data_IF_819797116073
#
_entry.id   IF_819797116073
#
_cell.length_a   1.000
_cell.length_b   1.000
_cell.length_c   1.000
_cell.angle_alpha   90.00
_cell.angle_beta   90.00
_cell.angle_gamma   90.00
#
_symmetry.space_group_name_H-M   'P 1'
#
loop_
_entity.id
_entity.type
_entity.pdbx_description
1 polymer ?
#
# COMPACT_ATOMS: atom_id res chain seq x y z
N UNK A 1 -4.40 -54.05 14.86
CA UNK A 1 -5.46 -53.55 13.72
C UNK A 1 -5.68 -52.00 14.07
N UNK A 2 -5.61 -51.50 13.50
CA UNK A 2 -5.83 -49.88 13.77
C UNK A 2 -7.58 -49.50 13.57
N UNK A 3 -8.31 -48.73 14.95
CA UNK A 3 -9.66 -48.26 14.99
C UNK A 3 -10.36 -47.31 13.85
N UNK A 4 -11.12 -47.70 13.39
CA UNK A 4 -11.32 -46.93 12.52
C UNK A 4 -12.08 -45.39 13.00
N UNK A 5 -12.32 -44.01 12.85
CA UNK A 5 -12.68 -43.52 13.43
C UNK A 5 -14.07 -43.00 12.49
N UNK A 6 -15.21 -42.76 13.15
CA UNK A 6 -16.52 -42.75 12.90
C UNK A 6 -16.23 -41.09 12.42
N UNK A 7 -16.15 -40.12 11.05
CA UNK A 7 -15.82 -38.92 10.90
C UNK A 7 -17.78 -38.41 10.89
N UNK A 8 -18.69 -38.93 11.09
CA UNK A 8 -20.13 -38.47 10.91
C UNK A 8 -20.21 -37.81 12.14
N UNK A 9 -19.74 -38.08 13.23
CA UNK A 9 -19.56 -38.16 14.56
C UNK A 9 -19.27 -36.53 14.93
N UNK A 10 -18.39 -35.90 13.96
CA UNK A 10 -17.95 -34.53 14.30
C UNK A 10 -18.64 -33.65 13.66
N UNK A 11 -19.69 -33.18 14.68
CA UNK A 11 -20.57 -31.56 14.20
C UNK A 11 -19.29 -30.88 14.26
N UNK A 12 -19.59 -29.97 12.77
CA UNK A 12 -18.85 -28.93 12.20
C UNK A 12 -19.23 -27.86 13.33
N UNK A 13 -17.79 -26.74 13.48
CA UNK A 13 -18.40 -25.82 14.35
C UNK A 13 -19.33 -25.00 13.42
N UNK A 14 -20.34 -23.98 13.72
CA UNK A 14 -20.76 -22.51 13.58
C UNK A 14 -19.96 -21.80 13.61
N UNK A 15 -20.21 -20.54 12.39
CA UNK A 15 -19.34 -19.49 12.56
C UNK A 15 -20.27 -18.37 13.61
N UNK A 16 -21.02 -18.40 14.51
CA UNK A 16 -22.01 -17.51 15.13
C UNK A 16 -21.10 -16.89 16.23
N UNK A 17 -19.99 -16.31 15.92
CA UNK A 17 -18.90 -15.89 17.34
C UNK A 17 -18.89 -14.60 16.67
N UNK A 18 -19.50 -13.45 15.76
CA UNK A 18 -19.60 -12.19 15.53
C UNK A 18 -20.72 -11.49 15.37
N UNK A 19 -21.68 -12.02 17.03
CA UNK A 19 -22.60 -10.40 16.72
C UNK A 19 -22.24 -8.96 17.65
N UNK A 20 -21.26 -8.56 17.21
CA UNK A 20 -21.08 -7.15 17.43
C UNK A 20 -22.04 -6.85 18.21
N UNK A 21 -21.81 -6.42 19.13
CA UNK A 21 -22.46 -5.36 20.11
C UNK A 21 -21.95 -4.36 20.59
N UNK A 22 -22.71 -3.37 19.48
CA UNK A 22 -22.74 -2.10 19.14
C UNK A 22 -23.20 -1.14 20.58
N UNK A 23 -22.03 -1.34 21.48
CA UNK A 23 -22.80 0.47 22.41
C UNK A 23 -21.90 1.33 22.16
N UNK A 24 -22.43 2.31 21.74
CA UNK A 24 -22.72 3.56 22.47
C UNK A 24 -21.44 4.67 22.74
N UNK A 25 -20.45 4.59 21.86
CA UNK A 25 -19.73 6.33 22.18
C UNK A 25 -20.41 7.34 20.85
N UNK A 26 -20.86 8.38 21.45
CA UNK A 26 -20.84 9.56 21.44
C UNK A 26 -20.31 10.44 20.22
N UNK A 27 -21.11 10.54 19.16
CA UNK A 27 -20.81 11.74 17.91
C UNK A 27 -21.72 12.53 18.09
N UNK A 28 -21.04 13.70 18.31
CA UNK A 28 -22.45 15.11 18.40
C UNK A 28 -22.77 15.51 16.52
N UNK A 29 -24.08 16.25 17.19
CA UNK A 29 -24.80 17.01 15.71
C UNK A 29 -23.91 17.69 15.02
N UNK A 30 -23.89 17.01 13.63
CA UNK A 30 -23.59 17.96 12.47
C UNK A 30 -24.12 17.83 11.58
N UNK A 31 -26.10 18.40 11.66
CA UNK A 31 -26.60 18.25 10.14
C UNK A 31 -25.93 19.05 8.95
N UNK A 32 -25.13 18.30 8.30
CA UNK A 32 -24.33 18.20 7.17
C UNK A 32 -25.38 17.49 6.26
N UNK A 33 -25.93 18.33 5.06
CA UNK A 33 -26.99 17.16 4.22
C UNK A 33 -26.17 16.99 2.89
N UNK A 34 -25.30 16.13 3.58
CA UNK A 34 -24.58 15.21 2.67
C UNK A 34 -25.61 14.66 1.22
N UNK A 35 -25.09 15.42 -0.07
CA UNK A 35 -25.53 14.97 -1.35
C UNK A 35 -25.14 13.11 -1.66
N UNK A 36 -26.37 12.71 -1.82
CA UNK A 36 -26.10 11.60 -1.54
C UNK A 36 -25.94 11.24 -3.27
N UNK A 37 -24.28 11.36 -3.31
CA UNK A 37 -23.59 10.79 -4.67
C UNK A 37 -24.29 9.41 -5.33
N UNK A 38 -24.54 9.26 -6.22
CA UNK A 38 -25.44 7.88 -6.75
C UNK A 38 -24.25 7.29 -6.95
N UNK A 39 -24.07 5.77 -5.78
CA UNK A 39 -22.96 4.59 -6.54
C UNK A 39 -23.10 4.32 -7.42
N UNK A 40 -21.91 4.42 -8.43
CA UNK A 40 -21.56 4.45 -9.37
C UNK A 40 -21.05 2.65 -8.98
N UNK A 41 -21.67 1.73 -9.56
CA UNK A 41 -21.36 0.42 -9.20
C UNK A 41 -19.75 0.09 -10.29
N UNK A 42 -19.19 0.23 -9.55
CA UNK A 42 -17.79 -0.80 -10.30
C UNK A 42 -17.86 -1.55 -10.65
N UNK A 43 -17.25 -1.71 -11.55
CA UNK A 43 -17.16 -3.56 -12.03
C UNK A 43 -16.61 -4.20 -11.65
N UNK A 44 -16.12 -5.36 -11.03
CA UNK A 44 -15.39 -6.15 -10.16
C UNK A 44 -13.97 -6.49 -10.31
N UNK A 45 -13.40 -5.52 -10.30
CA UNK A 45 -12.02 -5.84 -10.50
C UNK A 45 -11.42 -7.05 -10.45
N UNK A 46 -10.87 -7.43 -10.86
CA UNK A 46 -10.31 -9.22 -10.16
C UNK A 46 -9.12 -9.25 -8.76
N UNK A 47 -9.05 -10.14 -8.61
CA UNK A 47 -7.71 -10.36 -7.60
C UNK A 47 -6.66 -9.51 -8.15
N UNK A 48 -6.27 -8.40 -7.59
CA UNK A 48 -4.91 -7.42 -7.84
C UNK A 48 -3.86 -7.86 -7.32
N UNK A 49 -3.18 -8.32 -8.78
CA UNK A 49 -2.65 -8.82 -9.06
C UNK A 49 -1.07 -7.99 -8.58
N UNK A 50 -0.15 -8.51 -7.07
CA UNK A 50 0.26 -7.42 -6.31
C UNK A 50 1.83 -7.60 -7.52
N UNK A 51 1.12 -6.08 -7.55
CA UNK A 51 1.71 -5.49 -8.51
C UNK A 51 3.48 -5.52 -9.46
N UNK A 52 3.10 -5.93 -10.79
CA UNK A 52 4.40 -5.72 -11.48
C UNK A 52 4.42 -3.75 -11.58
N UNK A 53 4.07 -3.37 -10.81
CA UNK A 53 4.49 -1.82 -10.76
C UNK A 53 5.47 -1.49 -10.33
N UNK A 54 6.47 -0.65 -11.11
CA UNK A 54 7.81 -0.46 -10.92
C UNK A 54 7.97 0.01 -9.28
N UNK A 55 8.90 -0.76 -8.67
CA UNK A 55 8.92 -0.26 -7.34
C UNK A 55 9.87 0.77 -7.14
N UNK A 56 9.28 1.87 -8.20
CA UNK A 56 10.14 3.04 -8.09
C UNK A 56 10.39 3.69 -6.03
N UNK A 57 11.00 2.74 -5.48
CA UNK A 57 11.08 3.34 -4.24
C UNK A 57 11.97 5.00 -4.47
N UNK A 58 11.47 5.69 -4.33
CA UNK A 58 11.95 7.17 -3.82
C UNK A 58 12.75 7.31 -2.37
N UNK A 59 14.19 6.92 -2.76
CA UNK A 59 15.39 6.79 -2.14
C UNK A 59 15.38 8.64 -1.70
N UNK A 60 15.69 9.16 -0.95
CA UNK A 60 16.33 10.33 -0.23
C UNK A 60 18.26 10.30 -0.16
N UNK A 61 18.65 10.85 -0.97
CA UNK A 61 20.30 10.75 -0.98
C UNK A 61 20.74 12.18 0.33
N UNK A 62 21.27 11.89 1.12
CA UNK A 62 21.96 13.38 2.06
C UNK A 62 22.90 13.46 1.06
N UNK A 63 23.12 14.56 1.25
CA UNK A 63 24.86 15.33 0.81
C UNK A 63 24.67 16.35 1.62
N UNK A 64 26.39 16.61 1.49
CA UNK A 64 26.89 17.70 2.36
C UNK A 64 26.90 19.07 1.23
N UNK A 65 26.85 20.32 1.78
CA UNK A 65 26.72 21.51 0.80
C UNK A 65 28.08 21.81 -0.17
N UNK A 66 28.91 21.02 -0.22
CA UNK A 66 30.17 21.18 -0.97
C UNK A 66 30.08 19.82 -1.90
N UNK A 67 29.13 18.67 -1.66
CA UNK A 67 29.00 17.39 -2.61
C UNK A 67 27.53 18.16 -3.33
N UNK A 68 27.00 18.48 -2.31
CA UNK A 68 25.78 19.18 -3.62
C UNK A 68 26.16 20.56 -4.77
N UNK A 69 26.78 21.41 -4.19
CA UNK A 69 27.22 22.39 -4.85
C UNK A 69 28.09 21.88 -6.22
N UNK A 70 28.90 20.53 -5.95
CA UNK A 70 29.72 20.49 -7.16
C UNK A 70 28.88 19.32 -7.65
N UNK A 71 28.13 18.81 -7.61
CA UNK A 71 27.02 18.27 -8.28
C UNK A 71 26.18 18.84 -9.12
N UNK A 72 26.10 20.03 -8.72
CA UNK A 72 25.03 20.72 -9.35
C UNK A 72 26.25 21.57 -10.45
N UNK A 73 27.06 22.00 -10.28
CA UNK A 73 27.93 22.84 -11.51
C UNK A 73 28.18 21.63 -12.68
N UNK A 74 28.31 20.23 -12.41
CA UNK A 74 28.37 19.36 -12.81
C UNK A 74 27.44 19.05 -13.68
N UNK A 75 26.11 18.93 -13.32
CA UNK A 75 24.78 18.96 -13.77
C UNK A 75 24.67 20.17 -14.95
N UNK A 76 24.93 21.11 -14.33
CA UNK A 76 24.68 22.18 -15.09
C UNK A 76 22.93 23.03 -15.51
N UNK A 77 22.36 22.52 -16.62
CA UNK A 77 20.50 22.58 -16.63
C UNK A 77 20.18 21.30 -16.57
N UNK A 78 20.95 20.47 -16.35
CA UNK A 78 20.06 19.04 -16.24
C UNK A 78 19.79 19.04 -14.73
N UNK A 79 18.21 18.37 -14.53
CA UNK A 79 17.65 18.18 -13.59
C UNK A 79 18.68 17.12 -12.06
N UNK A 80 18.63 17.57 -11.51
CA UNK A 80 20.18 16.92 -10.41
C UNK A 80 19.73 15.23 -10.28
N UNK A 81 18.74 14.94 -9.92
CA UNK A 81 17.97 13.78 -10.00
C UNK A 81 18.01 13.12 -11.15
N UNK A 82 17.91 13.32 -12.32
CA UNK A 82 18.08 12.80 -13.28
C UNK A 82 20.24 12.30 -13.14
N UNK A 83 20.64 13.64 -13.79
CA UNK A 83 21.79 13.28 -13.58
C UNK A 83 22.63 12.06 -12.35
N UNK A 84 22.23 12.60 -11.38
CA UNK A 84 22.52 11.43 -10.59
C UNK A 84 22.11 9.93 -10.79
N UNK A 85 20.92 9.93 -10.80
CA UNK A 85 20.67 8.11 -11.63
C UNK A 85 21.34 7.69 -12.68
N UNK A 86 21.91 8.51 -13.42
CA UNK A 86 22.19 8.30 -14.69
C UNK A 86 23.73 8.04 -14.31
N UNK A 87 24.64 8.82 -13.48
CA UNK A 87 26.28 8.38 -12.56
C UNK A 87 25.98 7.02 -11.58
N UNK A 88 24.69 6.77 -11.17
CA UNK A 88 24.50 5.61 -10.29
C UNK A 88 24.51 4.23 -11.34
N UNK A 89 23.94 4.26 -12.07
CA UNK A 89 23.50 3.69 -13.63
C UNK A 89 25.04 3.07 -14.02
N UNK A 90 25.97 4.15 -14.40
CA UNK A 90 27.16 4.05 -14.77
C UNK A 90 28.07 3.36 -13.80
N UNK A 91 27.94 3.70 -12.28
CA UNK A 91 28.54 2.72 -11.59
C UNK A 91 28.02 1.48 -11.45
N UNK A 92 26.62 0.64 -11.73
CA UNK A 92 26.35 -0.49 -11.83
C UNK A 92 25.60 -0.63 -10.02
N UNK A 93 25.25 0.34 -9.71
CA UNK A 93 24.68 0.91 -8.49
C UNK A 93 23.65 -0.03 -8.51
N UNK A 94 22.74 0.51 -9.80
CA UNK A 94 21.63 0.65 -9.74
C UNK A 94 21.00 0.10 -11.26
#
# INVERSE_FOLDING_TARGET
MAKKIDLTKFKRPTQNYLKEKESSEVQSEVTSSKEIKKVVKTKKIGRPTVGEGPISKRFSLAFTEKEYSNLKGNAGKIPLASFIRDALKTAKVI
#
